data_IF_966425222589
#
_entry.id   IF_966425222589
#
_cell.length_a   1.000
_cell.length_b   1.000
_cell.length_c   1.000
_cell.angle_alpha   90.00
_cell.angle_beta   90.00
_cell.angle_gamma   90.00
#
_symmetry.space_group_name_H-M   'P 1'
#
loop_
_entity.id
_entity.type
_entity.pdbx_description
1 polymer ?
#
# COMPACT_ATOMS: atom_id res chain seq x y z
N UNK A 1 -11.09 1.60 -1.67
CA UNK A 1 -10.38 0.83 -0.71
C UNK A 1 -10.99 -0.62 -0.44
N UNK A 2 -10.54 -1.70 -0.26
CA UNK A 2 -10.63 -3.02 -0.35
C UNK A 2 -9.82 -3.24 0.86
N UNK A 3 -9.16 -2.37 1.98
CA UNK A 3 -8.50 -2.82 2.90
C UNK A 3 -7.30 -2.96 2.84
N UNK A 4 -6.75 -2.54 1.87
CA UNK A 4 -5.11 -3.07 1.56
C UNK A 4 -4.01 -2.89 2.50
N UNK A 5 -4.22 -1.42 2.55
CA UNK A 5 -3.22 -0.42 3.50
C UNK A 5 -3.67 -0.83 5.19
N UNK A 6 -5.02 -0.68 5.35
CA UNK A 6 -5.37 -1.23 6.55
C UNK A 6 -4.60 -2.29 7.05
N UNK A 7 -5.16 -3.41 6.38
CA UNK A 7 -4.46 -4.45 6.73
C UNK A 7 -2.93 -4.77 7.12
N UNK A 8 -2.12 -4.00 6.09
CA UNK A 8 -1.02 -3.97 6.53
C UNK A 8 -0.19 -3.05 7.65
N UNK A 9 -1.69 -1.94 8.44
CA UNK A 9 -1.28 -1.51 9.73
C UNK A 9 -1.71 -2.50 10.41
N UNK A 10 -2.75 -3.19 10.39
CA UNK A 10 -3.50 -4.33 11.06
C UNK A 10 -2.18 -5.09 11.82
N UNK A 11 -1.82 -5.51 10.40
CA UNK A 11 -0.74 -6.88 10.89
C UNK A 11 0.58 -6.22 11.65
N UNK A 12 0.76 -4.98 11.92
CA UNK A 12 1.89 -4.24 12.16
C UNK A 12 1.62 -4.36 13.74
N UNK A 13 0.39 -3.63 14.18
CA UNK A 13 -0.52 -3.80 14.93
C UNK A 13 0.18 -4.92 16.03
N UNK A 14 -0.59 -6.00 15.24
CA UNK A 14 -0.88 -7.46 16.09
C UNK A 14 0.73 -8.37 16.01
N UNK A 15 1.58 -7.66 15.50
CA UNK A 15 3.05 -8.19 15.54
C UNK A 15 3.65 -7.60 16.43
N UNK A 16 3.19 -6.27 16.67
CA UNK A 16 4.07 -5.14 17.68
C UNK A 16 5.32 -4.63 16.78
N UNK A 17 5.33 -4.89 15.41
CA UNK A 17 6.28 -3.99 14.40
C UNK A 17 5.71 -2.51 14.25
N UNK A 18 6.83 -1.83 14.00
CA UNK A 18 6.69 -0.33 13.57
C UNK A 18 6.68 -0.28 11.53
N UNK A 19 6.11 0.20 11.03
CA UNK A 19 5.82 0.25 9.49
C UNK A 19 6.33 1.48 8.97
N UNK A 20 7.44 1.34 8.31
CA UNK A 20 8.19 2.30 7.64
C UNK A 20 7.67 2.57 6.11
N UNK A 21 7.01 3.42 6.20
CA UNK A 21 6.11 3.79 5.16
C UNK A 21 6.78 4.48 3.80
N UNK A 22 6.90 4.00 2.28
CA UNK A 22 7.86 4.45 1.59
C UNK A 22 6.51 5.06 1.02
N UNK A 23 6.62 6.78 0.33
CA UNK A 23 5.41 7.48 -0.03
C UNK A 23 6.36 7.63 -1.44
N UNK A 24 5.71 6.92 -2.81
CA UNK A 24 6.55 6.45 -3.93
C UNK A 24 5.93 7.71 -4.57
N UNK A 25 4.93 8.60 -4.42
CA UNK A 25 5.01 9.95 -4.87
C UNK A 25 5.68 11.00 -4.94
N UNK A 26 5.88 10.92 -3.77
CA UNK A 26 7.44 12.13 -3.01
C UNK A 26 8.58 11.87 -3.89
N UNK A 27 8.77 10.43 -4.22
CA UNK A 27 10.10 9.78 -4.58
C UNK A 27 10.43 10.24 -6.13
N UNK A 28 8.72 10.20 -6.96
CA UNK A 28 8.78 10.83 -7.97
C UNK A 28 9.23 12.45 -8.28
N UNK A 29 8.16 13.32 -7.57
CA UNK A 29 8.67 14.63 -7.35
C UNK A 29 9.93 14.95 -7.48
N UNK A 30 10.94 14.35 -6.65
CA UNK A 30 12.32 15.05 -6.15
C UNK A 30 13.11 14.25 -7.35
N UNK A 31 12.92 13.16 -8.28
CA UNK A 31 13.65 12.99 -8.66
C UNK A 31 14.57 13.29 -10.09
N UNK A 32 14.55 14.35 -10.39
CA UNK A 32 15.07 15.24 -11.31
C UNK A 32 16.21 15.62 -11.28
N UNK A 33 17.38 14.67 -11.45
CA UNK A 33 18.80 14.74 -11.02
C UNK A 33 19.16 14.20 -9.90
N UNK A 34 18.52 13.22 -8.66
CA UNK A 34 19.41 12.87 -7.54
C UNK A 34 18.43 11.38 -6.94
N UNK A 35 17.74 11.06 -8.09
CA UNK A 35 17.17 10.07 -7.65
C UNK A 35 17.87 8.24 -7.04
N UNK A 36 19.18 8.11 -7.47
CA UNK A 36 19.74 7.06 -7.32
C UNK A 36 20.49 7.20 -5.33
N UNK A 37 20.67 8.57 -5.08
CA UNK A 37 20.87 8.52 -4.16
C UNK A 37 20.29 8.63 -3.08
N UNK A 38 18.60 9.04 -3.41
CA UNK A 38 17.36 9.24 -2.46
C UNK A 38 17.04 8.38 -2.37
N UNK A 39 17.06 6.94 -3.01
CA UNK A 39 16.63 5.78 -3.27
C UNK A 39 17.35 4.80 -2.04
N UNK A 40 18.73 4.84 -2.64
CA UNK A 40 19.98 4.55 -1.84
C UNK A 40 19.86 4.97 0.12
N UNK A 41 19.79 6.03 -0.15
CA UNK A 41 19.33 6.23 1.41
C UNK A 41 18.26 6.28 1.78
N UNK A 42 17.07 6.27 1.51
CA UNK A 42 15.64 5.13 1.62
C UNK A 42 15.99 3.92 2.66
N UNK A 43 16.23 3.17 1.95
CA UNK A 43 16.92 1.53 2.07
C UNK A 43 18.20 1.60 3.25
N UNK A 44 18.58 2.53 2.68
CA UNK A 44 19.73 2.72 4.25
C UNK A 44 19.39 3.28 5.68
N UNK A 45 18.27 4.01 5.38
CA UNK A 45 17.81 4.11 6.43
C UNK A 45 16.63 3.00 7.09
N UNK A 46 16.34 2.39 6.28
CA UNK A 46 15.68 1.13 6.93
C UNK A 46 16.29 -0.05 7.40
N UNK A 47 17.31 -0.33 6.81
CA UNK A 47 18.60 -1.15 7.19
C UNK A 47 18.81 -0.77 8.48
N UNK A 48 19.58 0.25 8.96
CA UNK A 48 19.80 1.32 10.20
C UNK A 48 18.71 0.81 11.28
N UNK A 49 17.32 1.18 10.91
CA UNK A 49 15.98 0.71 11.85
C UNK A 49 16.26 -0.32 12.02
N UNK A 50 16.37 -1.77 11.07
CA UNK A 50 16.29 -2.87 11.27
C UNK A 50 17.29 -2.93 12.89
N UNK A 51 18.65 -2.83 12.57
CA UNK A 51 19.88 -3.12 13.52
C UNK A 51 19.55 -2.37 14.51
N UNK A 52 18.59 -1.19 14.78
CA UNK A 52 18.32 -0.21 16.45
C UNK A 52 16.54 -1.24 16.75
N UNK A 53 15.96 -1.62 16.24
CA UNK A 53 14.86 -2.60 16.75
C UNK A 53 15.13 -3.58 17.09
N UNK A 54 14.18 -3.94 18.33
CA UNK A 54 13.99 -5.61 18.54
C UNK A 54 13.53 -6.55 17.64
N UNK A 55 12.20 -5.73 17.28
CA UNK A 55 11.33 -6.50 15.70
C UNK A 55 11.78 -5.73 14.80
N UNK A 56 12.09 -5.94 13.61
CA UNK A 56 12.44 -5.63 12.32
C UNK A 56 10.74 -4.89 11.79
N UNK A 57 10.81 -3.46 11.62
CA UNK A 57 9.80 -2.62 11.16
C UNK A 57 9.74 -3.48 9.88
N UNK A 58 8.15 -3.51 9.37
CA UNK A 58 7.65 -3.66 8.08
C UNK A 58 8.23 -2.25 7.22
N UNK A 59 8.88 -2.66 5.96
CA UNK A 59 8.95 -2.08 4.95
C UNK A 59 7.93 -1.78 4.03
N UNK A 60 7.21 -0.55 4.12
CA UNK A 60 6.00 -0.66 3.35
C UNK A 60 5.92 0.15 2.10
N UNK A 61 5.49 -0.28 0.81
CA UNK A 61 5.37 0.50 -0.42
C UNK A 61 3.79 0.63 -0.88
N UNK A 62 3.09 1.64 -0.62
CA UNK A 62 1.55 1.62 -0.64
C UNK A 62 1.78 2.39 -2.44
N UNK A 63 0.83 1.84 -2.63
CA UNK A 63 0.41 1.89 -4.56
C UNK A 63 1.48 1.68 -5.31
N UNK A 64 2.25 0.67 -5.15
CA UNK A 64 3.82 0.28 -5.50
C UNK A 64 3.88 -0.13 -7.35
N UNK A 65 2.55 0.28 -7.75
CA UNK A 65 2.25 -0.06 -9.33
C UNK A 65 2.99 1.25 -10.06
N UNK A 66 2.95 2.35 -8.85
CA UNK A 66 3.44 3.52 -9.66
C UNK A 66 4.91 3.71 -10.01
N UNK A 67 5.83 2.37 -9.70
CA UNK A 67 7.19 2.33 -9.70
C UNK A 67 7.41 0.55 -9.48
N UNK A 68 6.73 0.14 -9.44
CA UNK A 68 6.95 -1.47 -9.82
C UNK A 68 6.39 -2.03 -11.49
N UNK A 69 5.50 -1.33 -11.87
CA UNK A 69 4.60 -1.04 -13.26
C UNK A 69 5.99 -1.75 -14.17
N UNK A 70 5.57 -2.04 -15.79
CA UNK A 70 6.00 -2.76 -16.39
C UNK A 70 7.04 -1.70 -17.13
N UNK A 71 8.17 -1.82 -17.61
CA UNK A 71 9.18 -0.81 -18.19
C UNK A 71 8.12 -0.18 -19.47
N UNK A 72 9.14 0.67 -20.01
CA UNK A 72 8.73 1.71 -21.20
C UNK A 72 9.09 1.47 -21.50
N UNK A 73 8.56 0.29 -22.77
CA UNK A 73 9.19 -0.28 -24.19
C UNK A 73 10.11 1.05 -25.17
N UNK A 74 9.26 2.38 -25.12
CA UNK A 74 9.52 3.46 -26.00
C UNK A 74 10.52 4.23 -25.38
N UNK A 75 12.11 4.35 -25.01
CA UNK A 75 12.58 4.65 -24.06
C UNK A 75 12.84 6.24 -24.34
N UNK A 76 12.09 6.94 -25.78
CA UNK A 76 13.02 7.84 -26.76
C UNK A 76 12.86 9.37 -25.18
N UNK A 77 12.01 9.16 -24.79
CA UNK A 77 11.75 10.33 -23.38
C UNK A 77 12.59 9.97 -22.03
N UNK A 78 13.69 11.24 -21.72
CA UNK A 78 14.21 10.93 -20.54
C UNK A 78 13.22 10.17 -19.35
N UNK A 79 11.91 10.84 -18.93
CA UNK A 79 11.27 10.11 -18.45
C UNK A 79 11.32 8.91 -17.71
N UNK A 80 11.04 8.38 -18.86
CA UNK A 80 11.40 6.96 -19.15
C UNK A 80 12.49 6.02 -18.81
N UNK A 81 13.36 6.71 -19.34
CA UNK A 81 14.95 6.19 -18.95
C UNK A 81 15.25 6.67 -17.10
N UNK A 82 14.77 7.31 -16.61
CA UNK A 82 14.82 8.21 -15.48
C UNK A 82 13.88 6.67 -14.58
N UNK A 83 12.55 6.39 -15.16
CA UNK A 83 11.92 5.29 -14.48
C UNK A 83 12.26 3.74 -14.55
N UNK A 84 12.78 3.88 -15.38
CA UNK A 84 14.18 1.97 -15.62
C UNK A 84 15.09 2.49 -15.07
N UNK A 85 15.87 3.54 -14.53
CA UNK A 85 17.23 3.40 -14.17
C UNK A 85 16.54 2.91 -12.71
N UNK A 86 15.57 4.18 -12.11
CA UNK A 86 15.08 4.00 -10.86
C UNK A 86 14.57 2.58 -10.44
N UNK A 87 13.70 1.56 -10.89
CA UNK A 87 13.64 0.45 -10.86
C UNK A 87 14.55 -0.88 -11.29
N UNK A 88 15.62 -0.53 -11.86
CA UNK A 88 16.68 -1.32 -11.42
C UNK A 88 17.42 -0.92 -10.39
N UNK A 89 17.73 0.25 -9.42
CA UNK A 89 18.32 0.24 -8.35
C UNK A 89 16.98 -0.01 -6.91
N UNK A 90 15.55 -0.26 -7.27
CA UNK A 90 15.18 -0.68 -6.51
C UNK A 90 15.11 -2.24 -6.74
N UNK A 91 15.19 -2.89 -7.76
CA UNK A 91 15.68 -4.04 -7.98
C UNK A 91 16.68 -4.60 -7.11
N UNK A 92 17.94 -3.96 -6.77
CA UNK A 92 19.03 -3.81 -6.36
C UNK A 92 19.31 -3.77 -5.06
N UNK A 93 18.27 -3.15 -4.32
CA UNK A 93 18.09 -2.55 -2.88
C UNK A 93 17.01 -4.20 -2.33
N UNK A 94 16.19 -4.68 -2.96
CA UNK A 94 15.42 -5.23 -2.65
C UNK A 94 15.34 -6.59 -2.80
N UNK A 95 16.72 -6.84 -3.40
CA UNK A 95 17.63 -8.39 -3.71
C UNK A 95 18.50 -8.15 -2.24
N UNK A 96 18.76 -7.18 -1.50
CA UNK A 96 20.26 -7.00 -0.56
C UNK A 96 19.20 -6.63 0.77
N UNK A 97 17.75 -6.88 0.82
CA UNK A 97 16.69 -6.51 1.78
C UNK A 97 16.65 -7.37 3.14
N UNK A 98 17.27 -7.54 4.12
CA UNK A 98 16.95 -7.96 5.00
C UNK A 98 15.50 -7.56 6.17
N UNK A 99 14.47 -8.22 6.17
CA UNK A 99 13.25 -7.88 6.10
C UNK A 99 11.81 -8.19 6.02
N UNK A 100 11.39 -7.41 6.28
CA UNK A 100 9.80 -7.34 5.78
C UNK A 100 9.14 -6.48 4.91
N UNK A 101 8.71 -6.95 3.50
CA UNK A 101 8.35 -6.32 2.62
C UNK A 101 7.07 -6.57 2.27
N UNK A 102 5.90 -5.62 2.52
CA UNK A 102 4.73 -5.39 2.10
C UNK A 102 4.58 -4.40 1.01
N UNK A 103 4.10 -4.52 -0.27
CA UNK A 103 3.30 -3.96 -1.19
C UNK A 103 2.26 -3.94 -1.37
N UNK A 104 1.15 -2.83 -1.51
CA UNK A 104 0.23 -2.49 -2.01
C UNK A 104 -0.21 -2.10 -3.49
N UNK A 105 -1.05 -2.42 -4.54
CA UNK A 105 -1.39 -2.32 -5.74
C UNK A 105 -2.52 -2.87 -6.23
N UNK A 106 -3.08 -1.91 -6.85
CA UNK A 106 -4.15 -1.54 -7.23
C UNK A 106 -4.52 -2.45 -9.06
N UNK A 107 -3.02 -2.42 -9.60
CA UNK A 107 -2.83 -2.80 -10.89
C UNK A 107 -2.08 -3.91 -10.69
N UNK A 108 -2.47 -5.16 -10.23
CA UNK A 108 -1.25 -6.26 -10.31
C UNK A 108 -1.23 -7.06 -11.80
N UNK A 109 -1.66 -6.86 -12.89
CA UNK A 109 -1.58 -7.31 -13.98
C UNK A 109 -0.53 -6.11 -14.95
N UNK A 110 -0.47 -5.00 -14.25
CA UNK A 110 0.78 -4.23 -14.44
C UNK A 110 2.21 -4.49 -13.75
N UNK A 111 2.51 -4.92 -13.28
CA UNK A 111 3.61 -5.10 -12.59
C UNK A 111 4.81 -6.10 -13.04
N UNK A 112 5.78 -4.99 -12.97
CA UNK A 112 6.81 -5.94 -14.01
C UNK A 112 7.63 -7.01 -13.14
N UNK A 113 7.56 -8.18 -14.21
CA UNK A 113 8.13 -9.79 -13.82
C UNK A 113 8.85 -9.87 -12.91
N UNK A 114 10.13 -9.06 -13.06
CA UNK A 114 11.07 -8.97 -11.90
C UNK A 114 11.00 -8.61 -11.05
N UNK A 115 10.08 -7.82 -10.44
CA UNK A 115 9.68 -7.24 -9.13
C UNK A 115 8.67 -8.63 -8.87
N UNK A 116 7.69 -8.84 -9.37
CA UNK A 116 6.89 -10.02 -9.12
C UNK A 116 7.13 -11.36 -8.73
N UNK A 117 8.40 -11.47 -9.10
CA UNK A 117 9.58 -12.94 -8.57
C UNK A 117 9.74 -12.94 -7.02
N UNK A 118 9.91 -11.81 -6.77
CA UNK A 118 10.54 -11.31 -5.39
C UNK A 118 9.60 -11.61 -4.59
N UNK A 119 8.39 -11.19 -5.06
CA UNK A 119 7.34 -11.56 -3.57
C UNK A 119 7.09 -12.55 -3.43
N UNK A 120 7.70 -13.64 -2.29
CA UNK A 120 6.85 -14.91 -1.96
C UNK A 120 5.52 -15.26 -1.46
N UNK A 121 4.76 -13.76 -1.28
CA UNK A 121 3.16 -14.14 -0.62
C UNK A 121 2.62 -13.34 -1.77
N UNK A 122 1.25 -13.32 -2.68
CA UNK A 122 0.80 -12.70 -3.41
C UNK A 122 -0.94 -13.10 -2.75
N UNK A 123 -1.30 -11.95 -2.02
CA UNK A 123 -2.68 -11.72 -1.57
C UNK A 123 -3.30 -10.52 -2.29
N UNK A 124 -4.62 -11.57 -2.68
CA UNK A 124 -5.74 -10.71 -3.61
C UNK A 124 -6.83 -10.56 -2.29
N UNK A 125 -7.36 -8.88 -2.94
CA UNK A 125 -8.47 -8.13 -1.48
C UNK A 125 -9.25 -7.83 -2.29
N UNK A 126 -10.52 -8.52 -2.00
CA UNK A 126 -11.90 -8.76 -3.28
C UNK A 126 -12.34 -7.35 -2.24
N UNK A 127 -13.53 -7.40 -2.99
CA UNK A 127 -14.60 -6.27 -1.93
C UNK A 127 -15.41 -6.88 -1.03
N UNK A 128 -15.26 -6.39 0.25
CA UNK A 128 -15.90 -7.60 1.68
C UNK A 128 -17.39 -8.16 0.91
N UNK A 129 -17.42 -9.03 1.60
CA UNK A 129 -19.12 -9.78 1.60
C UNK A 129 -19.77 -8.98 2.66
N UNK A 130 -21.20 -9.23 2.46
CA UNK A 130 -22.14 -8.25 3.26
C UNK A 130 -21.63 -8.86 4.49
N UNK A 131 -21.45 -9.53 5.28
CA UNK A 131 -21.20 -9.55 6.66
C UNK A 131 -20.12 -8.67 7.30
N UNK A 132 -18.91 -8.84 6.29
CA UNK A 132 -17.80 -8.02 6.41
C UNK A 132 -18.09 -6.70 6.26
N UNK A 133 -19.16 -6.05 5.74
CA UNK A 133 -20.03 -4.68 5.00
C UNK A 133 -20.51 -4.19 6.00
N UNK A 134 -21.36 -5.36 6.73
CA UNK A 134 -22.06 -5.12 8.35
C UNK A 134 -21.30 -4.38 8.90
N UNK A 135 -19.77 -5.50 9.68
CA UNK A 135 -18.93 -4.68 10.60
C UNK A 135 -18.35 -3.62 10.06
N UNK A 136 -17.96 -3.43 9.33
CA UNK A 136 -17.41 -2.14 8.86
C UNK A 136 -18.62 -0.87 8.91
N UNK A 137 -19.73 -1.00 9.28
CA UNK A 137 -20.65 0.10 9.20
C UNK A 137 -20.80 -0.08 10.59
N UNK A 138 -20.63 -0.82 11.55
CA UNK A 138 -20.90 -1.19 12.66
C UNK A 138 -19.91 -0.45 13.16
N UNK A 139 -18.49 -0.45 13.00
CA UNK A 139 -17.35 0.03 13.37
C UNK A 139 -17.21 1.83 12.99
N UNK A 140 -17.74 2.38 12.08
CA UNK A 140 -17.83 3.77 11.20
C UNK A 140 -19.25 4.56 11.95
N UNK A 141 -20.05 3.65 12.38
CA UNK A 141 -21.35 4.35 13.03
C UNK A 141 -21.59 3.89 13.99
N UNK A 142 -22.53 4.79 14.73
CA UNK A 142 -22.71 4.30 16.32
C UNK A 142 -24.15 4.74 16.51
N UNK A 143 -24.98 3.69 17.06
CA UNK A 143 -26.26 4.20 17.70
C UNK A 143 -27.71 3.30 16.43
N UNK A 144 -26.68 2.60 16.02
CA UNK A 144 -28.09 1.80 15.03
C UNK A 144 -27.83 0.17 15.36
N UNK A 145 -28.44 -0.94 15.47
CA UNK A 145 -28.91 -2.54 15.54
C UNK A 145 -28.14 -2.90 14.76
N UNK A 146 -28.08 -4.26 15.36
CA UNK A 146 -27.15 -4.89 14.20
C UNK A 146 -28.34 -5.68 13.24
N UNK A 147 -29.37 -5.31 13.23
CA UNK A 147 -30.20 -5.67 12.06
C UNK A 147 -30.48 -4.34 11.09
N UNK A 148 -29.99 -3.75 11.09
CA UNK A 148 -29.63 -2.49 10.39
C UNK A 148 -28.37 -2.18 10.26
N UNK A 149 -27.53 -2.48 10.78
CA UNK A 149 -25.80 -2.73 9.79
C UNK A 149 -25.86 -4.12 8.70
N UNK A 150 -27.03 -5.14 9.24
CA UNK A 150 -27.14 -6.20 8.22
C UNK A 150 -27.50 -5.70 7.07
N UNK A 151 -28.81 -4.85 7.29
CA UNK A 151 -29.82 -3.91 5.98
C UNK A 151 -28.67 -3.35 5.18
N UNK A 152 -27.91 -2.11 5.95
CA UNK A 152 -26.70 -1.94 5.26
C UNK A 152 -25.73 -2.48 4.23
N UNK A 153 -25.24 -3.60 4.86
CA UNK A 153 -24.41 -4.44 4.43
C UNK A 153 -25.13 -5.68 3.48
N UNK A 154 -26.53 -5.69 3.03
CA UNK A 154 -27.06 -6.05 1.90
C UNK A 154 -26.89 -4.91 0.66
N UNK A 155 -27.98 -3.92 1.36
CA UNK A 155 -28.51 -3.15 0.07
C UNK A 155 -27.62 -2.72 -0.49
N UNK A 156 -25.75 -2.39 0.44
CA UNK A 156 -24.73 -1.22 -0.12
C UNK A 156 -23.65 -2.18 -0.98
N UNK A 157 -23.32 -2.82 -1.99
CA UNK A 157 -22.10 -3.38 -2.29
C UNK A 157 -20.88 -2.46 -2.16
N UNK A 158 -20.55 -1.99 -1.06
CA UNK A 158 -19.53 -0.84 -1.37
C UNK A 158 -17.90 -1.97 -0.72
N UNK A 159 -17.26 -0.96 -1.12
CA UNK A 159 -15.22 -1.29 -0.53
C UNK A 159 -15.99 -0.77 0.70
N UNK A 160 -15.02 -0.95 1.36
CA UNK A 160 -14.48 -0.06 2.92
C UNK A 160 -14.35 1.80 2.58
N UNK A 161 -13.65 1.64 1.57
CA UNK A 161 -13.11 3.25 1.65
C UNK A 161 -14.42 3.53 1.27
N UNK A 162 -15.44 3.26 -0.04
CA UNK A 162 -16.66 3.51 -0.15
C UNK A 162 -17.44 3.69 1.00
N UNK A 163 -17.71 2.87 2.02
CA UNK A 163 -18.32 2.82 3.16
C UNK A 163 -17.76 4.70 3.80
N UNK A 164 -16.55 4.35 4.51
CA UNK A 164 -16.01 6.25 5.05
C UNK A 164 -16.66 7.04 4.57
N UNK A 165 -15.96 7.07 2.93
CA UNK A 165 -16.80 8.33 2.35
C UNK A 165 -18.34 8.38 2.86
N UNK A 166 -19.18 7.64 2.54
CA UNK A 166 -20.67 8.10 3.02
C UNK A 166 -20.48 8.45 4.41
N UNK A 167 -19.95 7.63 5.47
CA UNK A 167 -19.98 8.19 7.05
C UNK A 167 -19.60 9.78 7.05
N UNK A 168 -18.18 9.76 6.11
CA UNK A 168 -17.73 10.59 6.55
C UNK A 168 -18.60 12.14 5.66
N UNK A 169 -19.40 12.06 4.70
CA UNK A 169 -20.25 12.99 4.32
C UNK A 169 -21.30 12.95 4.72
N UNK A 170 -22.09 12.33 5.27
CA UNK A 170 -23.43 11.74 6.36
C UNK A 170 -22.84 13.11 7.77
N UNK A 171 -21.70 13.48 8.40
CA UNK A 171 -21.14 13.70 9.41
C UNK A 171 -21.23 15.08 9.28
N UNK A 172 -20.53 15.40 8.13
CA UNK A 172 -20.67 17.13 7.52
C UNK A 172 -21.97 17.66 6.97
N UNK A 173 -23.03 16.68 6.39
CA UNK A 173 -24.61 17.17 6.13
C UNK A 173 -25.62 17.25 7.47
N UNK A 174 -24.55 17.20 8.49
CA UNK A 174 -25.61 16.98 9.85
C UNK A 174 -24.94 18.14 10.73
N UNK A 175 -24.20 19.08 10.20
CA UNK A 175 -23.59 20.28 10.78
C UNK A 175 -24.20 21.44 9.53
#
# INVERSE_FOLDING_TARGET
>A
GTGKTETTLQLARKTGRDVFTIDVSKIKSKWVGESEKAVKGIFKIYRDLCKKKEKMPILFFNEADAVFGKRMENVESSAAQMLNTLQNILLQELESIEGILICTTNLHQNLDPAFERRFIYKVELDKPGEEVRSKIWASMMKGYTQEEYASLGRKYPFSGGQIENVVRKSAVDYI
#
